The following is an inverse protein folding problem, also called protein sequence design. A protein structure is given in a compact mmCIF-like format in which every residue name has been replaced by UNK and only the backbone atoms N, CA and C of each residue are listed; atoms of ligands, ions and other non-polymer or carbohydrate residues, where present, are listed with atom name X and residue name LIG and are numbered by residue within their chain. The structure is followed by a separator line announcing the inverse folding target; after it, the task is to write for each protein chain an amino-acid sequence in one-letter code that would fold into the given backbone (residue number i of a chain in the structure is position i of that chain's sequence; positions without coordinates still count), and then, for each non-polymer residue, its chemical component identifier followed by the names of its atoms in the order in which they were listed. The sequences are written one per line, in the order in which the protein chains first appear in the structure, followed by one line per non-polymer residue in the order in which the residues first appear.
data_IF_645380215753
#
_entry.id   IF_645380215753
#
_cell.length_a   1.000
_cell.length_b   1.000
_cell.length_c   1.000
_cell.angle_alpha   90.00
_cell.angle_beta   90.00
_cell.angle_gamma   90.00
#
_symmetry.space_group_name_H-M   'P 1'
#
loop_
_entity.id
_entity.type
_entity.pdbx_description
1 polymer ?
#
# COMPACT_ATOMS: atom_id res chain seq x y z
N UNK A 1 30.51 32.87 92.74
CA UNK A 1 29.90 33.15 91.37
C UNK A 1 30.89 32.17 90.36
N UNK A 2 30.14 31.26 90.75
CA UNK A 2 30.59 30.08 89.92
C UNK A 2 30.31 30.19 88.12
N UNK A 3 31.72 29.47 87.56
CA UNK A 3 32.00 29.61 86.24
C UNK A 3 30.59 29.04 85.55
N UNK A 4 29.94 30.06 84.59
CA UNK A 4 29.14 30.69 83.40
C UNK A 4 29.91 30.63 82.08
N UNK A 5 31.04 30.75 81.98
CA UNK A 5 31.88 30.67 80.82
C UNK A 5 32.23 29.61 79.78
N UNK A 6 31.73 27.96 81.20
CA UNK A 6 31.96 26.46 80.46
C UNK A 6 30.74 26.07 80.21
N UNK A 7 29.64 26.79 79.96
CA UNK A 7 28.48 26.61 79.50
C UNK A 7 28.17 26.83 78.23
N UNK A 8 28.80 28.19 77.89
CA UNK A 8 28.53 28.57 76.58
C UNK A 8 29.32 27.87 75.21
N UNK A 9 30.73 27.28 75.88
CA UNK A 9 31.20 26.57 75.12
C UNK A 9 31.24 25.25 74.75
N UNK A 10 29.99 24.57 75.51
CA UNK A 10 30.05 23.61 74.86
C UNK A 10 28.22 23.73 74.24
N UNK A 11 27.97 24.27 74.24
CA UNK A 11 26.75 24.76 73.20
C UNK A 11 27.19 25.55 71.83
N UNK A 12 28.47 25.61 71.94
CA UNK A 12 28.83 26.47 70.30
C UNK A 12 29.23 25.17 69.64
N UNK A 13 29.97 23.92 70.48
CA UNK A 13 30.26 22.73 70.45
C UNK A 13 29.61 22.16 69.87
N UNK A 14 28.45 21.79 70.51
CA UNK A 14 26.92 20.75 70.21
C UNK A 14 26.80 21.83 68.73
N UNK A 15 26.33 22.79 68.79
CA UNK A 15 26.03 23.27 67.36
C UNK A 15 26.84 23.21 66.28
N UNK A 16 28.07 23.07 65.99
CA UNK A 16 28.96 23.04 65.33
C UNK A 16 28.65 21.48 65.09
N UNK A 17 28.74 20.87 65.75
CA UNK A 17 28.71 19.07 65.68
C UNK A 17 27.60 18.72 64.88
N UNK A 18 26.37 19.30 65.13
CA UNK A 18 24.87 19.33 64.55
C UNK A 18 24.95 19.66 63.14
N UNK A 19 25.66 20.27 63.10
CA UNK A 19 26.06 21.30 61.75
C UNK A 19 26.79 20.46 60.85
N UNK A 20 28.04 19.90 61.01
CA UNK A 20 28.78 18.93 60.35
C UNK A 20 28.07 17.72 60.16
N UNK A 21 26.93 17.32 61.16
CA UNK A 21 26.47 16.13 60.46
C UNK A 21 25.70 16.45 59.55
N UNK A 22 24.80 17.80 59.85
CA UNK A 22 23.80 17.86 58.55
C UNK A 22 24.78 18.33 57.23
N UNK A 23 25.45 18.70 57.35
CA UNK A 23 26.64 18.71 56.06
C UNK A 23 27.25 17.89 55.54
N UNK A 24 27.71 16.96 56.44
CA UNK A 24 27.79 15.29 55.51
C UNK A 24 26.69 14.84 54.78
N UNK A 25 25.56 14.62 55.89
CA UNK A 25 24.05 13.82 55.18
C UNK A 25 23.89 15.22 53.74
N UNK A 26 24.19 16.06 53.51
CA UNK A 26 23.72 16.98 52.49
C UNK A 26 24.79 16.62 51.45
N UNK A 27 25.69 16.27 52.09
CA UNK A 27 27.16 15.90 50.43
C UNK A 27 26.89 14.81 50.34
N UNK A 28 26.22 13.75 51.17
CA UNK A 28 26.40 12.43 50.91
C UNK A 28 24.75 12.29 49.92
N UNK A 29 23.73 13.02 50.51
CA UNK A 29 22.65 13.19 49.37
C UNK A 29 22.63 13.68 47.96
N UNK A 30 23.40 14.31 47.90
CA UNK A 30 24.04 15.34 46.85
C UNK A 30 24.79 14.45 45.63
N UNK A 31 25.81 13.79 46.18
CA UNK A 31 26.84 12.17 45.54
C UNK A 31 25.68 11.28 45.09
N UNK A 32 24.75 11.00 45.94
CA UNK A 32 23.76 9.71 45.47
C UNK A 32 23.08 10.11 44.50
N UNK A 33 22.36 11.66 44.60
CA UNK A 33 21.17 12.43 43.27
C UNK A 33 22.59 12.28 42.15
N UNK A 34 23.82 12.88 42.28
CA UNK A 34 24.63 12.80 40.86
C UNK A 34 24.56 11.52 40.81
N UNK A 35 25.25 10.27 40.96
CA UNK A 35 25.04 9.15 40.97
C UNK A 35 24.52 8.58 40.16
N UNK A 36 22.70 8.68 40.45
CA UNK A 36 21.68 8.70 39.97
C UNK A 36 21.56 9.23 38.56
N UNK A 37 21.88 10.79 38.54
CA UNK A 37 21.32 11.15 37.22
C UNK A 37 22.72 10.88 35.85
N UNK A 38 23.88 10.45 36.35
CA UNK A 38 24.85 10.00 35.11
C UNK A 38 24.65 8.82 34.87
N UNK A 39 24.19 8.00 35.96
CA UNK A 39 23.48 6.32 35.11
C UNK A 39 22.38 6.83 34.39
N UNK A 40 20.92 7.35 34.92
CA UNK A 40 20.14 7.66 33.75
C UNK A 40 20.60 8.26 32.36
N UNK A 41 21.67 9.21 32.43
CA UNK A 41 21.98 9.93 31.31
C UNK A 41 23.09 8.58 30.37
N UNK A 42 23.45 7.77 30.93
CA UNK A 42 24.38 6.76 30.29
C UNK A 42 23.09 5.98 29.70
N UNK A 43 21.91 5.22 30.45
CA UNK A 43 21.16 4.29 30.26
C UNK A 43 20.29 4.96 29.03
N UNK A 44 19.88 6.19 29.22
CA UNK A 44 19.60 6.90 27.92
C UNK A 44 20.20 7.01 26.53
N UNK A 45 21.42 7.19 27.17
CA UNK A 45 22.61 7.04 25.52
C UNK A 45 22.64 5.70 25.20
N UNK A 46 22.43 4.51 26.02
CA UNK A 46 22.05 3.41 25.91
C UNK A 46 20.72 2.75 25.29
N UNK A 47 19.87 3.27 25.12
CA UNK A 47 18.45 2.87 24.45
C UNK A 47 18.47 4.18 23.43
N UNK A 48 19.10 5.27 22.99
CA UNK A 48 18.98 5.90 22.07
C UNK A 48 20.04 5.09 20.90
N UNK A 49 21.69 4.33 21.41
CA UNK A 49 21.91 3.44 20.35
C UNK A 49 21.16 1.92 20.26
N UNK A 50 20.47 1.78 21.16
CA UNK A 50 19.30 0.76 20.68
C UNK A 50 18.44 0.80 20.00
N UNK A 51 17.86 2.16 19.95
CA UNK A 51 17.03 2.54 18.86
C UNK A 51 17.66 3.10 17.25
N UNK A 52 18.43 2.98 17.24
CA UNK A 52 19.51 3.71 16.12
C UNK A 52 19.54 2.11 15.49
N UNK A 53 19.66 0.54 16.07
CA UNK A 53 19.90 -0.73 15.74
C UNK A 53 18.57 -0.58 15.32
N UNK A 54 17.23 -0.86 15.78
CA UNK A 54 16.12 -1.00 15.26
C UNK A 54 16.12 -0.23 14.06
N UNK A 55 16.52 1.18 13.69
CA UNK A 55 16.06 1.63 12.83
C UNK A 55 17.21 1.08 11.50
N UNK A 56 18.43 0.28 12.00
CA UNK A 56 19.30 0.06 11.04
C UNK A 56 18.76 -1.31 10.91
N UNK A 57 17.97 -2.18 11.83
CA UNK A 57 17.53 -3.67 11.21
C UNK A 57 16.52 -3.11 10.09
N UNK A 58 15.34 -2.62 10.78
CA UNK A 58 14.32 -1.52 9.73
C UNK A 58 14.72 -1.37 7.88
N UNK A 59 15.86 -1.10 7.75
CA UNK A 59 16.68 -0.75 6.39
C UNK A 59 17.13 -2.17 5.86
N UNK A 60 17.95 -3.07 7.03
CA UNK A 60 18.55 -4.03 6.71
C UNK A 60 17.40 -4.82 6.25
N UNK A 61 16.48 -5.16 7.12
CA UNK A 61 15.49 -6.05 6.39
C UNK A 61 14.72 -5.79 5.03
N UNK A 62 14.63 -4.26 4.92
CA UNK A 62 13.81 -3.89 3.48
C UNK A 62 14.52 -4.21 2.76
N UNK A 63 15.62 -4.83 2.57
CA UNK A 63 16.82 -5.18 1.41
C UNK A 63 16.24 -7.14 1.13
N UNK A 64 15.33 -7.65 2.05
CA UNK A 64 14.99 -8.99 1.83
C UNK A 64 13.86 -8.97 1.83
N UNK A 65 12.88 -9.62 0.48
CA UNK A 65 11.63 -9.50 0.38
C UNK A 65 11.23 -11.34 1.09
N UNK A 66 12.19 -11.71 1.79
CA UNK A 66 12.06 -12.95 2.31
C UNK A 66 13.06 -13.17 3.47
N UNK A 67 12.37 -13.63 4.81
CA UNK A 67 13.04 -13.35 6.14
C UNK A 67 13.91 -15.19 6.24
N UNK A 68 13.42 -16.39 5.35
CA UNK A 68 13.53 -17.06 5.83
C UNK A 68 15.22 -17.66 5.42
N UNK A 69 15.56 -16.83 4.15
CA UNK A 69 17.35 -16.96 3.71
C UNK A 69 17.57 -16.48 4.90
N UNK A 70 19.04 -16.76 4.99
CA UNK A 70 20.05 -16.23 5.94
C UNK A 70 20.33 -14.93 5.32
N UNK A 71 19.80 -14.10 7.01
CA UNK A 71 20.19 -12.97 6.49
C UNK A 71 21.40 -12.28 6.55
N UNK A 72 22.12 -13.27 7.54
CA UNK A 72 23.53 -12.36 8.16
C UNK A 72 23.58 -12.21 9.48
N UNK A 73 22.53 -12.15 10.06
CA UNK A 73 22.03 -11.80 11.41
C UNK A 73 22.73 -12.68 12.26
N UNK A 74 23.09 -12.27 13.65
CA UNK A 74 23.63 -11.36 14.19
C UNK A 74 24.52 -10.29 13.60
N UNK A 75 24.23 -8.85 13.54
CA UNK A 75 25.06 -7.83 13.01
C UNK A 75 25.45 -6.98 14.55
N UNK A 76 26.35 -6.03 14.19
CA UNK A 76 26.91 -5.29 15.21
C UNK A 76 27.48 -3.92 14.60
N UNK A 77 27.11 -3.15 15.02
CA UNK A 77 27.88 -1.53 14.17
C UNK A 77 28.26 -0.56 15.65
N UNK A 78 28.95 0.33 15.62
CA UNK A 78 29.64 1.67 16.33
C UNK A 78 28.47 2.74 15.92
N UNK A 79 27.88 3.28 16.67
CA UNK A 79 26.76 4.24 16.81
C UNK A 79 27.26 5.15 18.35
N UNK A 80 27.30 6.84 17.74
CA UNK A 80 27.39 7.87 19.39
C UNK A 80 28.23 7.50 19.84
N UNK A 81 28.99 6.58 19.70
CA UNK A 81 30.19 6.18 20.52
C UNK A 81 29.62 5.44 21.67
N UNK A 82 28.94 4.57 21.17
CA UNK A 82 28.41 3.29 21.93
C UNK A 82 28.47 1.78 20.59
N UNK A 83 27.81 1.02 20.86
CA UNK A 83 27.23 -0.26 19.92
C UNK A 83 26.14 -0.68 19.93
N UNK A 84 25.99 -1.43 19.09
CA UNK A 84 24.52 -1.90 18.77
C UNK A 84 25.02 -3.12 18.52
N UNK A 85 23.84 -3.99 18.54
CA UNK A 85 23.81 -5.51 18.44
C UNK A 85 22.41 -5.83 17.76
N UNK A 86 22.00 -6.46 16.64
CA UNK A 86 20.57 -6.85 16.44
C UNK A 86 20.92 -8.32 16.17
N UNK A 87 20.33 -8.77 16.55
CA UNK A 87 19.60 -10.42 16.34
C UNK A 87 18.17 -10.52 16.23
N UNK A 88 17.73 -12.07 15.77
CA UNK A 88 16.58 -12.40 15.19
C UNK A 88 16.25 -13.35 16.71
N UNK A 89 14.71 -13.59 17.09
CA UNK A 89 14.49 -14.49 17.76
C UNK A 89 13.02 -15.32 17.81
N UNK A 90 12.82 -15.16 16.85
CA UNK A 90 11.47 -15.62 16.23
C UNK A 90 11.61 -15.18 14.43
N UNK A 91 12.10 -16.53 13.85
CA UNK A 91 11.68 -16.21 11.71
C UNK A 91 10.10 -17.17 11.50
N UNK A 92 9.17 -16.82 11.12
CA UNK A 92 8.51 -17.04 10.39
C UNK A 92 7.74 -16.39 8.91
N UNK A 93 8.09 -16.88 7.87
CA UNK A 93 7.94 -16.52 6.73
C UNK A 93 7.59 -14.90 6.32
N UNK A 94 6.62 -14.41 7.16
CA UNK A 94 5.71 -13.40 7.26
C UNK A 94 6.09 -12.21 8.60
N UNK A 95 7.16 -12.86 9.41
CA UNK A 95 6.76 -12.26 10.82
C UNK A 95 8.31 -12.62 11.43
N UNK A 96 8.75 -11.48 11.73
CA UNK A 96 10.44 -11.43 12.33
C UNK A 96 10.36 -10.48 13.16
N UNK A 97 10.88 -11.10 14.79
CA UNK A 97 11.24 -10.23 16.29
C UNK A 97 12.51 -9.98 15.95
N UNK A 98 13.02 -8.76 16.04
CA UNK A 98 14.51 -8.12 15.90
C UNK A 98 14.85 -7.78 17.70
N UNK A 99 15.28 -8.08 18.07
CA UNK A 99 16.14 -7.77 19.39
C UNK A 99 17.39 -6.80 18.60
N UNK A 100 17.32 -5.47 19.14
CA UNK A 100 18.40 -4.51 19.28
C UNK A 100 19.23 -4.37 20.65
N UNK A 101 19.74 -4.75 21.16
CA UNK A 101 21.16 -3.66 22.34
C UNK A 101 21.74 -3.59 22.03
N UNK A 102 21.65 -2.11 22.98
CA UNK A 102 22.85 -1.12 22.86
C UNK A 102 23.49 -1.07 24.00
N UNK A 103 24.71 -1.12 23.98
CA UNK A 103 25.99 -0.88 24.99
C UNK A 103 26.77 0.22 24.81
N UNK A 104 26.94 0.78 26.22
CA UNK A 104 28.13 2.10 26.09
C UNK A 104 28.46 1.75 27.11
N UNK A 105 30.03 2.07 26.64
CA UNK A 105 31.18 1.83 27.92
C UNK A 105 31.62 3.48 28.28
N UNK A 106 31.43 3.41 29.34
CA UNK A 106 31.84 4.63 30.16
C UNK A 106 32.72 4.28 31.60
N UNK A 107 34.20 5.08 32.00
CA UNK A 107 35.04 4.53 32.96
C UNK A 107 34.87 3.15 33.39
N UNK A 108 34.93 2.06 32.52
CA UNK A 108 35.20 0.83 32.82
C UNK A 108 33.86 0.08 32.98
N UNK A 109 32.51 0.52 32.95
CA UNK A 109 31.10 0.19 32.93
C UNK A 109 30.70 0.15 31.88
N UNK A 110 29.92 -0.97 31.46
CA UNK A 110 28.88 -1.27 30.79
C UNK A 110 27.64 -0.95 30.86
N UNK A 111 26.81 0.04 29.88
CA UNK A 111 25.39 0.15 30.48
C UNK A 111 24.82 -0.60 28.87
N UNK A 112 23.44 -1.31 29.54
CA UNK A 112 22.88 -2.06 28.09
C UNK A 112 21.43 -1.58 28.36
N UNK A 113 20.78 -1.48 27.19
CA UNK A 113 19.39 -1.62 26.75
C UNK A 113 19.11 -1.94 25.54
N UNK A 114 17.49 -3.44 25.72
CA UNK A 114 17.37 -3.40 25.05
C UNK A 114 15.98 -3.24 24.44
N UNK A 115 16.05 -3.24 22.74
CA UNK A 115 14.27 -2.81 22.72
C UNK A 115 14.04 -4.12 21.60
N UNK A 116 13.02 -4.82 21.37
CA UNK A 116 12.53 -5.24 20.69
C UNK A 116 11.58 -4.79 19.65
N UNK A 117 11.46 -5.11 18.60
CA UNK A 117 9.96 -4.86 17.79
C UNK A 117 9.96 -6.25 16.76
N UNK A 118 8.98 -6.17 17.09
CA UNK A 118 8.22 -6.94 15.92
C UNK A 118 7.97 -6.40 14.50
N UNK A 119 8.32 -7.12 13.14
CA UNK A 119 8.06 -6.57 11.98
C UNK A 119 7.58 -7.57 11.45
N UNK A 120 6.16 -7.31 11.09
CA UNK A 120 5.46 -8.30 10.04
C UNK A 120 5.66 -7.89 8.60
N UNK A 121 5.79 -8.93 7.54
CA UNK A 121 5.27 -8.51 6.33
C UNK A 121 4.19 -8.85 5.98
N UNK A 122 3.29 -7.77 5.83
CA UNK A 122 2.01 -7.75 5.64
C UNK A 122 1.33 -9.13 4.95
N UNK A 123 0.86 -9.89 5.44
CA UNK A 123 0.83 -11.42 4.60
C UNK A 123 -0.75 -10.96 5.07
N UNK A 124 -1.21 -10.07 4.25
CA UNK A 124 -2.81 -9.54 4.16
C UNK A 124 -2.68 -9.79 2.63
N UNK A 125 -2.97 -9.72 1.74
CA UNK A 125 -3.01 -9.75 0.22
C UNK A 125 -1.54 -9.48 -0.17
N UNK A 126 -0.62 -10.01 -1.15
CA UNK A 126 0.52 -9.64 -1.09
C UNK A 126 0.34 -8.42 -2.17
N UNK A 127 -0.77 -7.53 -1.93
CA UNK A 127 -1.08 -5.72 -2.14
C UNK A 127 -0.54 -4.98 -1.58
N UNK A 128 -0.02 -3.73 -1.97
CA UNK A 128 0.41 -2.57 -0.54
C UNK A 128 -0.67 -2.10 0.19
N UNK A 129 -0.04 -1.54 1.26
CA UNK A 129 -0.85 -1.41 2.46
C UNK A 129 -1.99 0.09 1.58
N UNK A 130 -1.35 0.62 0.31
CA UNK A 130 -2.55 1.60 -0.38
C UNK A 130 -3.87 1.15 -1.27
N UNK A 131 -3.74 -0.48 -0.80
CA UNK A 131 -5.23 -0.90 -0.70
C UNK A 131 -5.98 -0.99 0.01
N UNK A 132 -5.83 -0.85 1.22
CA UNK A 132 -6.56 -0.50 2.31
C UNK A 132 -7.56 0.24 2.41
N UNK A 133 -6.99 1.12 1.44
CA UNK A 133 -8.24 2.37 1.06
C UNK A 133 -9.23 2.34 0.27
N UNK A 134 -10.68 2.98 0.37
CA UNK A 134 -11.27 2.84 -0.38
C UNK A 134 -10.86 3.92 -1.54
N UNK A 135 -10.10 4.95 -1.57
CA UNK A 135 -9.38 5.64 -2.01
C UNK A 135 -8.00 6.04 -1.78
N UNK A 136 -6.66 5.87 -2.32
CA UNK A 136 -5.92 6.19 -2.35
C UNK A 136 -5.30 6.46 -3.72
N UNK A 137 -4.56 7.73 -3.15
CA UNK A 137 -3.71 8.82 -4.31
C UNK A 137 -2.80 9.68 -3.80
N UNK A 138 -1.68 9.34 -4.60
CA UNK A 138 -0.73 10.34 -4.84
C UNK A 138 -0.91 12.30 -5.28
N UNK A 139 -0.09 13.08 -5.23
CA UNK A 139 0.23 14.12 -5.15
C UNK A 139 0.10 13.86 -7.05
N UNK A 140 -0.77 14.19 -7.84
CA UNK A 140 -1.25 14.97 -9.20
C UNK A 140 -0.11 15.64 -9.39
N UNK A 141 1.54 15.87 -9.51
CA UNK A 141 2.82 16.53 -9.34
C UNK A 141 1.97 17.98 -9.32
N UNK A 142 2.66 18.87 -8.21
CA UNK A 142 2.48 20.05 -7.99
C UNK A 142 1.47 20.46 -7.17
N UNK A 143 0.99 19.45 -6.26
CA UNK A 143 -0.20 19.98 -5.01
C UNK A 143 -0.97 20.23 -5.06
N UNK A 144 -1.85 19.69 -6.75
CA UNK A 144 -2.90 19.82 -7.20
C UNK A 144 -4.05 19.88 -6.12
N UNK A 145 -5.04 20.67 -6.44
CA UNK A 145 -6.58 20.12 -5.43
C UNK A 145 -7.35 18.89 -5.91
N UNK A 146 -7.50 18.18 -5.33
CA UNK A 146 -8.60 17.20 -5.60
C UNK A 146 -9.89 17.81 -5.29
N UNK A 147 -10.77 17.37 -6.00
CA UNK A 147 -11.97 18.31 -5.93
C UNK A 147 -13.17 17.08 -5.83
N UNK A 148 -13.92 16.66 -5.07
CA UNK A 148 -14.75 15.91 -4.69
C UNK A 148 -15.86 16.57 -4.69
N UNK A 149 -16.89 16.75 -5.65
CA UNK A 149 -18.29 17.73 -5.82
C UNK A 149 -19.37 16.70 -6.23
N UNK A 150 -20.70 17.66 -6.22
CA UNK A 150 -21.96 16.65 -6.80
C UNK A 150 -22.13 15.80 -5.09
N UNK A 151 -22.93 15.00 -5.57
CA UNK A 151 -23.43 13.74 -4.64
C UNK A 151 -22.73 13.17 -4.77
N UNK A 152 -21.64 12.79 -4.57
CA UNK A 152 -20.50 11.55 -4.96
C UNK A 152 -20.29 11.21 -3.21
N UNK A 153 -19.97 9.91 -2.83
CA UNK A 153 -20.15 9.24 -1.58
C UNK A 153 -18.93 8.20 -1.34
N UNK A 154 -17.80 8.60 -0.82
CA UNK A 154 -16.88 7.94 -0.35
C UNK A 154 -17.18 7.32 0.72
N UNK A 155 -17.22 5.90 1.04
CA UNK A 155 -17.10 4.73 2.45
C UNK A 155 -15.81 4.27 2.54
N UNK A 156 -15.36 4.55 4.00
CA UNK A 156 -13.89 3.67 4.40
C UNK A 156 -13.17 4.78 4.33
N UNK A 157 -11.66 4.10 4.78
CA UNK A 157 -10.94 5.53 4.96
C UNK A 157 -10.25 6.36 3.45
N UNK A 158 -9.79 7.08 3.05
CA UNK A 158 -9.29 7.86 1.94
C UNK A 158 -8.37 9.02 1.98
N UNK A 159 -7.02 8.44 1.30
CA UNK A 159 -5.95 8.89 1.39
C UNK A 159 -5.89 9.91 0.02
N UNK A 160 -5.19 10.93 0.10
CA UNK A 160 -4.56 11.93 -0.74
C UNK A 160 -3.41 12.66 -0.39
N UNK A 161 -2.41 12.75 -1.17
CA UNK A 161 -1.00 13.24 -0.41
C UNK A 161 -1.47 15.08 -1.45
N UNK A 162 -2.30 15.39 -1.09
CA UNK A 162 -2.70 16.67 -1.44
C UNK A 162 -3.74 17.71 -0.67
N UNK A 163 -4.05 18.39 -1.44
CA UNK A 163 -4.80 19.30 -0.70
C UNK A 163 -6.48 18.80 -1.42
N UNK A 164 -7.64 18.66 -0.38
CA UNK A 164 -8.82 18.15 -0.67
C UNK A 164 -9.57 19.34 -0.68
N UNK A 165 -10.65 19.31 -1.75
CA UNK A 165 -11.98 20.20 -1.43
C UNK A 165 -13.33 19.30 -1.54
N UNK A 166 -14.06 19.25 -0.55
CA UNK A 166 -15.15 18.79 -0.69
C UNK A 166 -16.43 19.50 -0.71
N UNK A 167 -17.30 19.31 -2.17
CA UNK A 167 -18.16 20.30 -2.31
C UNK A 167 -19.33 19.87 -2.78
N UNK A 168 -20.52 20.74 -2.78
CA UNK A 168 -21.87 20.18 -2.99
C UNK A 168 -22.76 19.57 -1.80
N UNK A 169 -23.23 18.57 -1.91
CA UNK A 169 -23.40 17.43 -1.35
C UNK A 169 -22.97 16.20 -0.94
N UNK A 170 -21.21 16.04 -1.23
CA UNK A 170 -20.49 15.43 -1.52
C UNK A 170 -20.26 15.05 0.40
N UNK A 171 -19.92 13.51 0.79
CA UNK A 171 -19.56 12.87 1.78
C UNK A 171 -18.91 11.87 1.52
N UNK A 172 -18.12 12.24 2.94
CA UNK A 172 -17.16 10.84 3.23
C UNK A 172 -17.51 10.13 4.93
N UNK A 173 -17.95 8.54 4.84
CA UNK A 173 -18.07 7.97 5.97
C UNK A 173 -17.78 7.29 5.96
N UNK A 174 -18.07 6.55 7.56
CA UNK A 174 -17.50 5.31 7.96
C UNK A 174 -15.70 4.79 7.78
N UNK A 175 -14.78 6.10 7.92
CA UNK A 175 -13.44 5.65 8.32
C UNK A 175 -12.45 7.83 7.91
N UNK A 176 -11.73 7.70 7.70
CA UNK A 176 -10.98 8.99 8.16
C UNK A 176 -10.14 9.03 6.40
N UNK A 177 -10.46 10.69 6.49
CA UNK A 177 -9.87 11.30 5.29
C UNK A 177 -8.13 11.79 5.66
N UNK A 178 -7.93 11.22 4.84
CA UNK A 178 -6.03 11.78 5.38
C UNK A 178 -5.31 12.30 3.85
N UNK A 179 -5.13 13.92 4.46
CA UNK A 179 -4.88 14.72 3.39
C UNK A 179 -4.04 16.49 4.00
N UNK A 180 -3.35 16.81 3.21
CA UNK A 180 -2.37 17.86 3.64
C UNK A 180 -3.37 19.10 3.84
N UNK A 181 -4.46 19.31 3.27
CA UNK A 181 -5.97 20.23 3.70
C UNK A 181 -6.79 19.98 3.59
N UNK A 182 -8.07 19.85 4.29
CA UNK A 182 -9.71 19.86 3.78
C UNK A 182 -9.70 21.25 3.56
N UNK A 183 -10.58 21.39 2.61
CA UNK A 183 -12.04 22.59 2.86
C UNK A 183 -13.32 22.10 2.01
N UNK A 184 -14.38 22.53 3.10
CA UNK A 184 -15.74 22.33 2.69
C UNK A 184 -16.29 22.96 1.86
N UNK A 185 -17.10 23.25 0.58
CA UNK A 185 -17.98 24.19 0.20
C UNK A 185 -19.55 23.18 0.31
N UNK A 186 -20.47 24.36 0.73
CA UNK A 186 -21.59 24.16 0.30
C UNK A 186 -22.19 23.10 1.69
N UNK A 187 -22.76 21.81 1.14
CA UNK A 187 -23.22 20.70 2.72
C UNK A 187 -22.57 19.66 2.38
N UNK A 188 -21.34 19.63 2.08
CA UNK A 188 -20.12 18.56 1.78
C UNK A 188 -20.21 18.39 3.49
N UNK A 189 -19.76 17.01 3.90
CA UNK A 189 -19.62 16.24 4.86
C UNK A 189 -18.72 15.34 5.09
N UNK A 190 -17.62 14.90 6.12
CA UNK A 190 -16.68 13.90 6.84
C UNK A 190 -16.84 13.15 8.32
N UNK A 191 -16.63 12.31 8.06
CA UNK A 191 -16.88 11.95 9.89
C UNK A 191 -15.59 12.15 10.19
N UNK A 192 -14.16 12.00 10.05
CA UNK A 192 -12.98 12.50 10.50
C UNK A 192 -11.84 13.11 9.54
N UNK A 193 -11.30 13.78 9.65
CA UNK A 193 -10.09 14.01 9.18
C UNK A 193 -8.50 14.20 9.68
N UNK A 194 -7.61 13.72 9.22
CA UNK A 194 -6.00 14.03 9.43
C UNK A 194 -5.34 14.22 8.47
N UNK A 195 -4.04 15.50 8.95
CA UNK A 195 -3.39 15.51 8.34
C UNK A 195 -2.13 14.37 7.74
N UNK A 196 -2.22 14.07 6.51
CA UNK A 196 -1.45 12.73 5.88
C UNK A 196 0.09 12.98 6.20
N UNK A 197 0.06 12.32 6.19
CA UNK A 197 2.08 12.44 6.08
C UNK A 197 2.37 12.12 4.51
N UNK A 198 3.33 12.15 3.89
CA UNK A 198 3.50 11.49 2.74
C UNK A 198 4.00 10.42 2.57
N UNK A 199 3.14 9.43 1.92
CA UNK A 199 3.18 7.85 1.85
C UNK A 199 3.73 7.43 0.06
N UNK A 200 4.47 7.01 -0.03
CA UNK A 200 4.77 6.41 -1.50
C UNK A 200 3.65 5.75 -2.10
N UNK A 201 4.26 6.47 -3.34
CA UNK A 201 2.93 5.44 -4.21
C UNK A 201 3.44 3.78 -4.53
N UNK A 202 2.65 2.49 -4.71
CA UNK A 202 3.13 1.58 -5.42
C UNK A 202 3.85 1.60 -6.45
N UNK A 203 4.90 1.08 -6.53
CA UNK A 203 5.76 1.27 -7.63
C UNK A 203 5.08 -0.48 -8.83
N UNK A 204 4.62 -0.13 -10.30
CA UNK A 204 4.19 -0.76 -10.90
C UNK A 204 5.18 -1.69 -11.91
N UNK A 205 5.20 -2.56 -11.37
CA UNK A 205 6.76 -3.43 -12.33
C UNK A 205 5.89 -4.42 -13.45
N UNK A 206 5.93 -3.65 -14.83
CA UNK A 206 4.99 -4.15 -15.69
C UNK A 206 5.64 -5.44 -16.68
N UNK A 207 6.46 -5.75 -16.21
CA UNK A 207 7.80 -6.46 -16.88
C UNK A 207 6.66 -7.78 -17.05
N UNK A 208 6.03 -8.38 -16.52
CA UNK A 208 5.34 -9.66 -17.17
C UNK A 208 4.08 -9.29 -17.72
N UNK A 209 3.44 -8.45 -17.85
CA UNK A 209 2.83 -7.62 -18.71
C UNK A 209 3.34 -7.36 -19.81
N UNK A 210 4.60 -6.80 -20.05
CA UNK A 210 5.05 -6.65 -21.22
C UNK A 210 5.38 -7.85 -22.10
N UNK A 211 5.77 -8.89 -21.48
CA UNK A 211 5.92 -10.10 -21.98
C UNK A 211 4.82 -10.76 -22.46
N UNK A 212 3.73 -10.94 -21.78
CA UNK A 212 2.44 -11.31 -22.67
C UNK A 212 1.93 -10.43 -23.83
N UNK A 213 1.99 -8.97 -23.88
CA UNK A 213 1.68 -8.07 -25.18
C UNK A 213 3.09 -8.48 -26.54
N UNK A 214 3.99 -8.52 -26.01
CA UNK A 214 4.59 -9.08 -26.83
C UNK A 214 4.76 -10.08 -27.82
N UNK A 215 3.47 -11.03 -27.10
CA UNK A 215 2.97 -11.82 -28.12
C UNK A 215 2.21 -11.12 -29.08
N UNK A 216 1.40 -9.95 -29.47
CA UNK A 216 0.64 -9.59 -30.19
C UNK A 216 1.58 -8.74 -31.31
N UNK A 217 3.23 -8.61 -31.33
CA UNK A 217 3.89 -8.40 -32.14
C UNK A 217 4.36 -9.05 -33.27
N UNK A 218 3.62 -10.19 -33.12
CA UNK A 218 3.88 -11.14 -34.43
C UNK A 218 3.24 -11.22 -35.70
N UNK A 219 3.35 -11.45 -36.84
CA UNK A 219 2.58 -11.23 -37.99
C UNK A 219 1.76 -12.14 -38.32
N UNK A 220 0.50 -11.94 -38.33
CA UNK A 220 -0.50 -12.65 -38.89
C UNK A 220 -0.84 -12.14 -40.12
N UNK A 221 -1.56 -13.39 -40.87
CA UNK A 221 -2.11 -13.39 -42.11
C UNK A 221 -3.52 -12.97 -42.43
N UNK A 222 -4.28 -13.77 -41.13
CA UNK A 222 -5.89 -13.81 -41.26
C UNK A 222 -6.63 -13.04 -40.66
N UNK A 223 -7.53 -12.94 -40.49
CA UNK A 223 -8.51 -11.83 -39.40
C UNK A 223 -9.63 -13.34 -38.59
N UNK A 224 -9.97 -13.75 -37.72
CA UNK A 224 -10.79 -14.33 -37.68
C UNK A 224 -12.37 -13.76 -36.86
N UNK A 225 -12.83 -14.58 -37.46
CA UNK A 225 -14.74 -13.67 -37.60
C UNK A 225 -15.56 -14.86 -37.39
N UNK A 226 -16.11 -15.23 -35.83
CA UNK A 226 -16.62 -15.93 -35.52
C UNK A 226 -18.15 -15.65 -35.45
N UNK A 227 -19.44 -16.08 -36.20
CA UNK A 227 -20.75 -15.81 -35.69
C UNK A 227 -21.48 -16.77 -35.73
N UNK A 228 -22.73 -16.66 -35.37
CA UNK A 228 -23.94 -17.60 -35.65
C UNK A 228 -23.99 -19.11 -35.30
N UNK A 229 -23.78 -19.39 -34.19
CA UNK A 229 -23.21 -19.48 -33.12
C UNK A 229 -22.34 -20.82 -33.17
N UNK A 230 -21.20 -20.07 -34.00
CA UNK A 230 -19.88 -21.10 -34.88
C UNK A 230 -18.95 -21.47 -32.73
N UNK A 231 -18.43 -22.44 -32.87
CA UNK A 231 -17.66 -22.73 -31.86
C UNK A 231 -16.10 -23.14 -32.21
N UNK A 232 -15.27 -22.50 -31.79
CA UNK A 232 -13.80 -22.77 -31.78
C UNK A 232 -13.69 -22.88 -30.76
N UNK A 233 -12.43 -24.40 -30.49
CA UNK A 233 -11.87 -24.98 -29.32
C UNK A 233 -10.17 -24.28 -29.30
N UNK A 234 -9.84 -23.72 -28.28
CA UNK A 234 -8.63 -23.64 -27.96
C UNK A 234 -7.23 -24.57 -28.06
N UNK A 235 -7.51 -25.58 -27.45
CA UNK A 235 -7.09 -26.69 -26.44
C UNK A 235 -5.78 -26.02 -26.21
N UNK A 236 -5.86 -25.15 -25.07
CA UNK A 236 -4.81 -24.84 -24.63
C UNK A 236 -3.57 -23.83 -25.68
N UNK A 237 -3.67 -23.95 -27.21
CA UNK A 237 -2.89 -23.44 -28.10
C UNK A 237 -2.99 -22.00 -27.74
N UNK A 238 -2.09 -20.93 -28.59
CA UNK A 238 -1.74 -19.67 -28.89
C UNK A 238 -2.36 -19.46 -30.08
N UNK A 239 -3.37 -18.69 -30.84
CA UNK A 239 -3.86 -18.31 -31.78
C UNK A 239 -3.52 -16.91 -32.03
N UNK A 240 -3.26 -16.58 -33.23
CA UNK A 240 -2.90 -15.78 -33.47
C UNK A 240 -3.12 -14.85 -34.80
N UNK A 241 -4.17 -13.73 -34.86
CA UNK A 241 -4.66 -13.29 -35.86
C UNK A 241 -4.28 -11.36 -35.88
N UNK A 242 -5.04 -11.38 -37.13
CA UNK A 242 -4.87 -9.90 -37.41
C UNK A 242 -5.55 -9.06 -36.38
N UNK A 243 -6.98 -9.22 -37.12
CA UNK A 243 -8.09 -9.04 -35.88
C UNK A 243 -8.93 -9.99 -35.62
N UNK A 244 -9.56 -10.13 -34.52
CA UNK A 244 -10.27 -11.08 -34.00
C UNK A 244 -12.10 -10.42 -33.85
N UNK A 245 -13.35 -10.99 -34.27
CA UNK A 245 -14.59 -10.50 -34.20
C UNK A 245 -15.25 -11.74 -33.52
N UNK A 246 -15.69 -11.82 -32.85
CA UNK A 246 -16.61 -12.96 -32.15
C UNK A 246 -18.02 -12.42 -31.63
N UNK A 247 -19.09 -13.10 -32.04
CA UNK A 247 -20.10 -12.71 -31.56
C UNK A 247 -21.62 -13.39 -32.27
N UNK A 248 -22.77 -13.05 -32.13
CA UNK A 248 -23.84 -14.06 -32.74
C UNK A 248 -23.81 -15.40 -32.05
N UNK A 249 -23.80 -15.08 -31.04
CA UNK A 249 -24.10 -16.43 -30.22
C UNK A 249 -23.02 -17.59 -30.75
N UNK A 250 -21.51 -17.12 -30.97
CA UNK A 250 -20.40 -17.94 -30.97
C UNK A 250 -19.75 -18.06 -29.39
N UNK A 251 -19.46 -19.21 -29.81
CA UNK A 251 -18.17 -19.41 -28.21
C UNK A 251 -16.90 -19.41 -28.67
N UNK A 252 -16.02 -19.36 -28.04
CA UNK A 252 -14.78 -20.06 -27.81
C UNK A 252 -14.15 -20.44 -26.40
N UNK A 253 -13.85 -21.82 -26.56
CA UNK A 253 -13.84 -23.01 -25.44
C UNK A 253 -12.02 -22.93 -25.15
N UNK A 254 -11.77 -22.40 -23.75
CA UNK A 254 -10.51 -22.24 -23.49
C UNK A 254 -10.15 -24.01 -23.16
N UNK A 255 -8.74 -23.91 -22.59
CA UNK A 255 -7.89 -23.06 -21.86
C UNK A 255 -7.60 -22.64 -23.23
N UNK A 256 -6.66 -21.53 -23.20
CA UNK A 256 -5.73 -20.86 -24.41
C UNK A 256 -5.66 -19.62 -24.62
N UNK A 257 -4.71 -18.57 -25.63
CA UNK A 257 -4.76 -17.62 -25.88
C UNK A 257 -5.18 -17.05 -27.10
N UNK A 258 -6.22 -15.83 -27.47
CA UNK A 258 -6.30 -15.24 -28.71
C UNK A 258 -5.69 -14.20 -28.54
N UNK A 259 -4.67 -13.94 -29.65
CA UNK A 259 -3.64 -12.69 -30.20
C UNK A 259 -3.93 -12.60 -31.30
N UNK A 260 -4.62 -10.57 -31.13
CA UNK A 260 -4.59 -10.01 -32.13
C UNK A 260 -3.67 -8.69 -32.82
N UNK A 261 -2.61 -9.26 -33.69
CA UNK A 261 -1.53 -8.67 -33.71
C UNK A 261 -1.46 -7.20 -34.72
N UNK A 262 -2.48 -6.75 -35.31
CA UNK A 262 -2.59 -5.35 -36.16
C UNK A 262 -1.05 -5.52 -37.24
N UNK A 263 -0.59 -6.37 -37.47
CA UNK A 263 0.38 -6.61 -38.65
C UNK A 263 0.17 -7.50 -39.63
N UNK A 264 0.43 -7.21 -40.92
CA UNK A 264 1.19 -5.79 -41.52
C UNK A 264 0.15 -4.29 -41.53
N UNK A 265 -1.30 -4.46 -41.64
CA UNK A 265 -2.10 -3.96 -42.35
C UNK A 265 -3.40 -3.54 -41.07
N UNK A 266 -3.63 -4.82 -40.29
CA UNK A 266 -4.75 -4.62 -39.46
C UNK A 266 -4.86 -3.27 -38.14
N UNK A 267 -5.98 -3.55 -37.47
CA UNK A 267 -6.07 -2.36 -36.31
C UNK A 267 -5.47 -3.43 -35.61
N UNK A 268 -5.52 -4.71 -35.14
CA UNK A 268 -4.72 -5.29 -34.23
C UNK A 268 -6.31 -5.44 -32.73
N UNK A 269 -7.38 -5.38 -33.63
CA UNK A 269 -8.58 -5.11 -32.17
C UNK A 269 -9.13 -6.74 -31.98
N UNK A 270 -9.78 -6.74 -30.88
CA UNK A 270 -10.32 -7.79 -30.46
C UNK A 270 -11.58 -7.41 -30.48
N UNK A 271 -12.97 -7.81 -30.61
CA UNK A 271 -14.03 -7.13 -30.43
C UNK A 271 -15.54 -8.55 -29.87
N UNK A 272 -15.92 -8.79 -28.52
CA UNK A 272 -16.83 -9.29 -28.46
C UNK A 272 -18.11 -8.84 -28.42
N UNK A 273 -19.02 -9.02 -29.33
CA UNK A 273 -19.99 -8.67 -29.14
C UNK A 273 -21.70 -9.54 -29.60
N UNK A 274 -22.56 -9.46 -29.41
CA UNK A 274 -24.20 -9.91 -29.38
C UNK A 274 -23.82 -11.62 -29.22
N UNK A 275 -24.10 -11.55 -27.49
CA UNK A 275 -23.86 -12.83 -26.82
C UNK A 275 -22.60 -13.60 -27.31
N UNK A 276 -21.58 -12.88 -27.70
CA UNK A 276 -20.08 -14.32 -27.77
C UNK A 276 -19.94 -14.75 -26.21
N UNK A 277 -20.25 -15.90 -26.52
CA UNK A 277 -19.68 -17.13 -25.27
C UNK A 277 -18.25 -17.63 -24.99
N UNK A 278 -18.05 -16.88 -23.76
CA UNK A 278 -16.27 -17.71 -23.91
C UNK A 278 -16.29 -18.35 -22.44
N UNK A 279 -15.51 -19.66 -22.80
CA UNK A 279 -15.57 -20.59 -21.78
C UNK A 279 -13.92 -20.25 -20.98
N UNK A 280 -13.61 -20.95 -20.46
CA UNK A 280 -13.32 -21.16 -19.28
C UNK A 280 -11.77 -20.90 -19.24
N UNK A 281 -10.38 -20.04 -18.83
CA UNK A 281 -9.10 -20.08 -18.95
C UNK A 281 -8.96 -19.39 -20.71
N UNK A 282 -9.78 -18.55 -21.06
CA UNK A 282 -9.57 -18.20 -22.28
C UNK A 282 -8.62 -16.46 -21.81
N UNK A 283 -7.84 -16.25 -22.48
CA UNK A 283 -6.86 -15.45 -22.76
C UNK A 283 -6.91 -14.23 -23.74
N UNK A 284 -7.15 -13.04 -23.83
CA UNK A 284 -7.19 -12.37 -24.94
C UNK A 284 -6.13 -11.39 -24.46
N UNK A 285 -5.22 -11.07 -25.62
CA UNK A 285 -4.00 -10.16 -26.40
C UNK A 285 -4.22 -9.35 -27.42
N UNK A 286 -4.55 -8.32 -27.15
CA UNK A 286 -4.76 -7.31 -28.79
C UNK A 286 -3.74 -6.14 -28.25
N UNK A 287 -2.98 -6.04 -29.72
CA UNK A 287 -2.55 -4.98 -30.50
C UNK A 287 -2.91 -3.52 -29.96
N UNK A 288 -4.17 -3.16 -30.20
CA UNK A 288 -4.41 -2.28 -30.14
C UNK A 288 -5.81 -2.07 -29.24
N UNK A 289 -7.01 -2.57 -29.45
CA UNK A 289 -7.95 -2.50 -28.64
C UNK A 289 -9.08 -3.72 -28.31
N UNK A 290 -9.19 -3.64 -27.22
CA UNK A 290 -10.46 -5.05 -26.67
C UNK A 290 -11.54 -4.18 -26.89
N UNK A 291 -12.29 -4.48 -27.31
CA UNK A 291 -14.27 -4.05 -27.21
C UNK A 291 -14.79 -5.41 -26.79
N UNK A 292 -15.53 -5.05 -25.57
CA UNK A 292 -16.49 -6.12 -25.33
C UNK A 292 -18.35 -5.01 -25.05
N UNK A 293 -19.08 -5.42 -26.03
CA UNK A 293 -19.97 -5.00 -26.30
C UNK A 293 -21.62 -5.98 -26.88
N UNK A 294 -22.26 -5.48 -27.18
CA UNK A 294 -23.99 -5.99 -27.41
C UNK A 294 -24.42 -7.00 -26.36
N UNK A 295 -24.64 -6.99 -25.14
CA UNK A 295 -25.39 -7.99 -24.16
C UNK A 295 -24.88 -9.21 -23.84
N UNK A 296 -24.02 -9.65 -24.02
CA UNK A 296 -23.12 -10.83 -23.66
C UNK A 296 -22.50 -10.96 -22.09
N UNK A 297 -23.34 -11.44 -21.11
CA UNK A 297 -22.86 -11.87 -19.67
C UNK A 297 -21.64 -12.66 -19.77
N UNK A 298 -20.17 -12.31 -19.50
CA UNK A 298 -19.55 -13.19 -19.11
C UNK A 298 -19.68 -14.58 -17.46
N UNK A 299 -19.90 -15.92 -18.02
CA UNK A 299 -20.10 -16.43 -16.76
C UNK A 299 -19.16 -16.77 -16.40
N UNK A 300 -17.95 -17.01 -16.40
CA UNK A 300 -16.36 -17.50 -16.46
C UNK A 300 -15.26 -16.21 -15.89
N UNK A 301 -14.38 -16.15 -15.80
CA UNK A 301 -13.28 -15.35 -15.59
C UNK A 301 -12.43 -15.20 -16.63
N UNK A 302 -12.06 -14.16 -17.09
CA UNK A 302 -11.21 -13.72 -18.28
C UNK A 302 -9.80 -13.30 -17.81
N UNK A 303 -8.88 -13.67 -19.09
CA UNK A 303 -8.06 -12.92 -18.92
C UNK A 303 -7.58 -11.35 -20.19
N UNK A 304 -7.63 -10.40 -19.97
CA UNK A 304 -7.35 -9.60 -20.91
C UNK A 304 -6.15 -8.28 -21.11
N UNK A 305 -5.05 -8.22 -21.84
CA UNK A 305 -4.08 -7.53 -22.16
C UNK A 305 -3.75 -6.75 -22.90
N UNK A 306 -4.19 -5.71 -23.05
CA UNK A 306 -4.06 -4.10 -24.22
C UNK A 306 -2.99 -3.40 -24.28
N UNK A 307 -2.47 -3.00 -25.41
CA UNK A 307 -1.42 -2.22 -25.59
C UNK A 307 -2.14 -0.61 -25.32
N UNK A 308 -3.46 -0.55 -25.67
CA UNK A 308 -4.45 0.70 -25.95
C UNK A 308 -5.52 0.69 -25.51
N UNK A 309 -6.67 0.34 -25.82
CA UNK A 309 -7.90 0.93 -25.04
C UNK A 309 -8.95 -0.55 -25.06
N UNK A 310 -9.27 -0.47 -23.40
CA UNK A 310 -10.06 -1.67 -23.26
C UNK A 310 -11.45 -0.66 -22.96
N UNK A 311 -12.39 -1.41 -23.53
CA UNK A 311 -13.98 -0.78 -23.31
C UNK A 311 -14.71 -2.01 -23.29
N UNK A 312 -15.45 -1.67 -22.14
CA UNK A 312 -16.27 -2.75 -21.63
C UNK A 312 -17.95 -1.37 -21.78
N UNK A 313 -18.60 -2.14 -22.97
CA UNK A 313 -20.05 -1.36 -22.69
C UNK A 313 -21.23 -2.42 -23.00
N UNK A 314 -22.33 -1.35 -22.62
CA UNK A 314 -23.68 -2.13 -23.09
C UNK A 314 -24.26 -2.96 -21.63
N UNK A 315 -24.30 -2.67 -20.65
CA UNK A 315 -24.77 -3.44 -19.55
C UNK A 315 -24.47 -4.48 -19.17
N UNK A 316 -22.56 -5.12 -19.36
CA UNK A 316 -22.14 -6.38 -19.40
C UNK A 316 -21.70 -6.92 -18.05
N UNK A 317 -21.91 -7.89 -17.89
CA UNK A 317 -21.09 -8.59 -16.20
C UNK A 317 -19.75 -9.08 -16.87
N UNK A 318 -19.02 -8.76 -16.16
CA UNK A 318 -17.74 -9.25 -15.81
C UNK A 318 -17.57 -10.46 -14.98
N UNK A 319 -17.11 -11.48 -14.74
CA UNK A 319 -17.45 -11.77 -13.58
C UNK A 319 -16.00 -12.15 -12.61
N UNK A 320 -16.25 -12.22 -11.11
CA UNK A 320 -15.16 -11.85 -10.03
C UNK A 320 -13.78 -12.99 -10.50
N UNK A 321 -12.62 -12.84 -10.28
CA UNK A 321 -11.40 -12.99 -10.32
C UNK A 321 -11.08 -12.96 -12.04
N UNK A 322 -11.37 -12.05 -12.68
CA UNK A 322 -11.28 -11.65 -13.97
C UNK A 322 -9.90 -10.53 -13.90
N UNK A 323 -9.22 -10.47 -15.19
CA UNK A 323 -7.84 -9.52 -15.15
C UNK A 323 -8.16 -8.59 -15.92
N UNK A 324 -8.74 -7.44 -15.75
CA UNK A 324 -8.34 -6.51 -16.88
C UNK A 324 -7.10 -5.77 -17.21
N UNK A 325 -6.06 -5.98 -17.91
CA UNK A 325 -4.78 -4.88 -18.15
C UNK A 325 -4.93 -4.10 -19.45
N UNK A 326 -4.30 -2.95 -19.02
CA UNK A 326 -4.24 -2.08 -20.33
C UNK A 326 -3.25 -0.88 -19.88
N UNK A 327 -2.66 -0.96 -20.96
CA UNK A 327 -0.89 0.14 -20.76
C UNK A 327 -1.58 1.33 -21.92
N UNK A 328 -2.37 1.52 -22.08
CA UNK A 328 -2.60 2.81 -23.33
C UNK A 328 -2.71 4.03 -22.27
N UNK A 329 -2.35 4.83 -22.89
CA UNK A 329 -2.60 6.38 -22.17
C UNK A 329 -3.76 7.24 -22.08
N UNK A 330 -5.21 6.01 -22.81
CA UNK A 330 -6.21 6.69 -23.60
C UNK A 330 -7.25 5.49 -22.92
N UNK A 331 -7.05 4.64 -22.30
CA UNK A 331 -8.06 3.22 -21.72
C UNK A 331 -9.06 3.89 -21.29
N UNK A 332 -10.61 3.58 -22.02
CA UNK A 332 -11.75 3.76 -21.62
C UNK A 332 -12.60 2.24 -20.89
N UNK A 333 -12.36 2.33 -20.21
CA UNK A 333 -12.86 0.74 -18.93
C UNK A 333 -14.34 0.59 -19.42
N UNK A 334 -14.84 2.20 -18.85
CA UNK A 334 -16.34 1.26 -19.00
C UNK A 334 -17.34 2.81 -19.76
N UNK A 335 -17.81 2.67 -20.58
CA UNK A 335 -18.71 3.72 -21.32
C UNK A 335 -20.25 2.33 -20.88
N UNK A 336 -20.82 2.54 -20.00
CA UNK A 336 -22.20 2.35 -19.89
C UNK A 336 -22.44 1.31 -18.60
N UNK A 337 -23.35 1.03 -18.12
CA UNK A 337 -24.28 0.58 -16.70
C UNK A 337 -23.86 -0.89 -16.62
N UNK A 338 -22.96 -1.35 -16.63
CA UNK A 338 -22.41 -2.91 -16.32
C UNK A 338 -22.31 -3.03 -14.98
N UNK A 339 -22.09 -3.95 -14.48
CA UNK A 339 -21.23 -4.97 -13.52
C UNK A 339 -19.83 -5.06 -13.92
N UNK A 340 -19.01 -4.86 -13.44
CA UNK A 340 -17.54 -5.39 -13.67
C UNK A 340 -16.89 -6.26 -12.26
N UNK A 341 -16.78 -6.98 -11.96
CA UNK A 341 -16.06 -7.80 -10.70
C UNK A 341 -14.72 -8.47 -11.53
N UNK A 342 -13.81 -7.53 -11.65
CA UNK A 342 -12.69 -7.83 -11.93
C UNK A 342 -11.37 -6.83 -11.22
N UNK A 343 -9.96 -7.17 -11.41
CA UNK A 343 -9.51 -6.34 -11.05
C UNK A 343 -8.71 -5.67 -12.45
N UNK A 344 -9.06 -4.20 -12.13
CA UNK A 344 -8.16 -3.30 -13.44
C UNK A 344 -7.06 -2.50 -13.47
N UNK A 345 -6.35 -2.99 -14.26
CA UNK A 345 -4.93 -1.72 -14.69
C UNK A 345 -4.56 -1.92 -15.65
N UNK A 346 -4.82 0.18 -15.12
CA UNK A 346 -4.58 1.07 -16.25
C UNK A 346 -3.00 1.96 -15.72
N UNK A 347 -2.09 1.28 -15.50
CA UNK A 347 -1.00 2.12 -14.74
C UNK A 347 -0.61 3.64 -15.44
N UNK A 348 -1.51 3.40 -16.89
CA UNK A 348 -0.52 4.57 -17.82
C UNK A 348 -1.93 5.56 -18.22
N UNK A 349 -2.87 4.89 -18.04
CA UNK A 349 -4.01 5.53 -18.80
C UNK A 349 -5.15 5.65 -17.29
N UNK A 350 -6.10 6.83 -17.90
CA UNK A 350 -7.20 7.06 -17.09
C UNK A 350 -8.45 5.83 -17.30
N UNK A 351 -9.26 5.61 -16.20
CA UNK A 351 -10.23 5.23 -16.10
C UNK A 351 -11.61 5.65 -16.31
N UNK A 352 -12.18 5.72 -17.65
CA UNK A 352 -13.31 6.37 -17.35
C UNK A 352 -14.44 5.35 -17.00
N UNK A 353 -15.44 6.11 -16.22
CA UNK A 353 -17.03 5.76 -15.83
C UNK A 353 -17.68 6.05 -16.07
N UNK A 354 -19.06 6.07 -16.69
CA UNK A 354 -20.05 6.53 -17.03
C UNK A 354 -21.32 6.19 -16.07
N UNK A 355 -21.91 4.72 -16.27
CA UNK A 355 -22.63 4.14 -15.26
C UNK A 355 -21.59 3.18 -15.21
N UNK A 356 -22.98 2.22 -13.88
CA UNK A 356 -22.55 1.09 -13.40
C UNK A 356 -21.75 0.93 -12.31
N UNK A 357 -21.33 -0.25 -11.99
CA UNK A 357 -20.48 -1.09 -10.93
C UNK A 357 -19.46 -1.87 -11.23
N UNK A 358 -18.20 -1.45 -10.86
CA UNK A 358 -16.91 -1.83 -10.81
C UNK A 358 -16.39 -1.96 -9.51
N UNK A 359 -16.39 -3.75 -9.35
CA UNK A 359 -16.21 -4.70 -7.93
C UNK A 359 -14.32 -4.78 -8.36
N UNK A 360 -13.78 -4.53 -7.55
CA UNK A 360 -12.62 -5.45 -7.53
C UNK A 360 -11.42 -4.61 -7.03
N UNK A 361 -9.90 -4.55 -7.07
CA UNK A 361 -8.91 -3.92 -7.42
C UNK A 361 -8.81 -2.88 -8.41
N UNK A 362 -8.56 -2.08 -8.20
CA UNK A 362 -8.65 -0.81 -9.11
C UNK A 362 -6.94 0.02 -9.27
N UNK A 363 -6.50 -0.37 -10.12
CA UNK A 363 -5.46 0.86 -10.00
C UNK A 363 -4.97 1.77 -11.86
N UNK A 364 -5.23 3.03 -11.74
CA UNK A 364 -5.55 3.89 -13.12
C UNK A 364 -4.61 5.07 -12.46
N UNK A 365 -3.66 5.44 -13.82
CA UNK A 365 -3.21 6.55 -13.38
C UNK A 365 -4.17 7.96 -13.56
N UNK A 366 -5.23 8.41 -13.65
CA UNK A 366 -6.29 8.93 -13.43
C UNK A 366 -7.36 8.74 -13.51
N UNK A 367 -8.30 8.94 -12.83
CA UNK A 367 -10.35 8.59 -12.78
C UNK A 367 -11.04 9.78 -13.10
N UNK A 368 -11.94 9.18 -14.26
CA UNK A 368 -12.79 10.65 -14.40
C UNK A 368 -14.45 10.07 -14.55
N UNK A 369 -15.31 10.30 -13.47
CA UNK A 369 -16.65 10.35 -13.58
C UNK A 369 -17.15 11.22 -14.24
N UNK A 370 -17.99 10.83 -15.38
CA UNK A 370 -19.23 11.42 -15.86
C UNK A 370 -20.40 11.86 -15.32
N UNK A 371 -21.36 10.73 -14.41
CA UNK A 371 -22.62 10.41 -14.17
C UNK A 371 -22.58 9.70 -13.03
N UNK A 372 -23.37 8.60 -12.74
CA UNK A 372 -23.54 7.90 -11.26
C UNK A 372 -22.78 6.45 -11.76
N UNK A 373 -22.50 5.50 -10.24
CA UNK A 373 -21.79 4.70 -10.71
C UNK A 373 -21.61 4.28 -9.57
N UNK A 374 -21.14 2.84 -9.23
CA UNK A 374 -20.38 2.14 -7.75
C UNK A 374 -18.96 1.68 -7.82
N UNK A 375 -17.79 2.07 -6.90
CA UNK A 375 -16.76 1.40 -7.32
C UNK A 375 -16.90 0.27 -5.45
N UNK A 376 -16.46 -0.65 -5.94
CA UNK A 376 -16.42 -1.79 -4.36
C UNK A 376 -15.07 -2.42 -4.50
N UNK A 377 -14.22 -2.31 -3.74
CA UNK A 377 -12.66 -2.72 -3.42
C UNK A 377 -12.01 -1.99 -2.99
N UNK A 378 -10.59 -1.63 -3.46
CA UNK A 378 -9.96 -0.62 -3.94
C UNK A 378 -9.30 -0.36 -4.79
N UNK A 379 -9.14 1.09 -4.71
CA UNK A 379 -9.07 2.09 -5.54
C UNK A 379 -7.86 3.18 -5.33
N UNK A 380 -6.64 2.53 -6.17
CA UNK A 380 -5.15 3.31 -6.12
C UNK A 380 -5.35 4.31 -7.58
N UNK A 381 -5.19 5.43 -7.21
CA UNK A 381 -5.40 6.43 -8.65
C UNK A 381 -4.09 7.33 -8.22
N UNK A 382 -3.39 7.60 -9.43
CA UNK A 382 -2.35 8.75 -9.29
C UNK A 382 -2.13 9.90 -9.78
N UNK A 383 -3.41 10.39 -10.26
CA UNK A 383 -3.63 12.43 -9.94
C UNK A 383 -5.12 12.24 -10.80
N UNK A 384 -6.08 11.78 -9.59
CA UNK A 384 -7.56 12.13 -9.89
C UNK A 384 -7.53 13.22 -9.54
N UNK A 385 -8.21 14.09 -10.58
CA UNK A 385 -8.15 15.42 -10.97
C UNK A 385 -9.43 16.30 -10.26
N UNK A 386 -10.72 15.36 -10.54
CA UNK A 386 -11.94 15.52 -10.18
C UNK A 386 -13.03 13.92 -10.46
N UNK A 387 -13.23 14.20 -8.53
CA UNK A 387 -14.61 12.91 -8.72
C UNK A 387 -15.94 14.14 -8.46
N UNK A 388 -16.68 13.12 -9.21
CA UNK A 388 -18.18 14.42 -9.81
C UNK A 388 -19.54 13.63 -9.69
N UNK A 389 -20.76 13.73 -9.70
CA UNK A 389 -21.78 13.51 -9.65
C UNK A 389 -22.25 12.47 -8.51
N UNK A 390 -22.78 11.44 -9.19
CA UNK A 390 -23.31 10.56 -8.06
C UNK A 390 -22.42 9.29 -7.85
N UNK A 391 -21.29 9.24 -8.03
CA UNK A 391 -20.05 8.43 -8.01
C UNK A 391 -20.16 7.75 -6.10
N UNK A 392 -19.98 6.26 -6.07
CA UNK A 392 -20.07 5.58 -4.66
C UNK A 392 -18.99 5.14 -4.71
N UNK A 393 -18.09 5.34 -3.61
CA UNK A 393 -16.92 4.19 -3.48
C UNK A 393 -16.64 3.49 -2.12
N UNK A 394 -16.88 2.48 -2.46
CA UNK A 394 -16.89 1.51 -1.48
C UNK A 394 -15.05 0.70 -0.81
N UNK A 395 -14.49 0.93 0.24
CA UNK A 395 -13.76 -0.30 0.56
C UNK A 395 -14.66 -1.45 0.74
N UNK A 396 -14.19 -2.47 -0.02
CA UNK A 396 -14.70 -3.77 0.44
C UNK A 396 -13.58 -4.90 -0.05
N UNK A 397 -12.64 -5.33 0.73
CA UNK A 397 -11.93 -6.55 1.03
C UNK A 397 -12.59 -8.12 0.39
N UNK A 398 -13.53 -8.02 0.21
CA UNK A 398 -14.13 -8.99 -0.17
C UNK A 398 -14.44 -9.36 -1.53
N UNK A 399 -13.86 -8.17 -2.30
CA UNK A 399 -13.44 -8.07 -3.66
C UNK A 399 -12.50 -8.21 -4.07
N UNK A 400 -11.12 -7.77 -2.84
CA UNK A 400 -10.12 -8.03 -3.46
C UNK A 400 -9.39 -9.26 -3.95
N UNK A 401 -8.16 -9.13 -4.93
CA UNK A 401 -7.50 -10.34 -4.82
C UNK A 401 -6.75 -10.69 -3.94
N UNK A 402 -6.28 -11.91 -3.53
CA UNK A 402 -5.29 -12.12 -2.52
C UNK A 402 -4.10 -12.04 -3.11
N UNK A 403 -3.58 -11.58 -4.67
CA UNK A 403 -2.47 -11.03 -4.95
C UNK A 403 -2.41 -10.80 -6.58
N UNK A 404 -1.82 -9.64 -6.95
CA UNK A 404 -1.72 -9.65 -8.45
C UNK A 404 -0.35 -9.21 -9.04
N UNK A 405 -0.20 -9.91 -9.92
CA UNK A 405 1.14 -9.24 -10.65
C UNK A 405 1.29 -8.07 -10.77
N UNK A 406 2.93 -7.69 -10.71
CA UNK A 406 3.36 -6.01 -10.83
C UNK A 406 2.49 -4.98 -9.53
N UNK A 407 2.13 -5.92 -8.93
CA UNK A 407 1.48 -5.04 -7.69
C UNK A 407 1.72 -5.61 -6.64
N UNK A 408 3.19 -5.84 -6.29
CA UNK A 408 3.75 -6.58 -5.02
C UNK A 408 4.55 -5.52 -4.36
N UNK A 409 4.51 -5.28 -3.16
CA UNK A 409 5.50 -4.54 -2.59
C UNK A 409 6.35 -5.00 -2.44
N UNK A 410 7.39 -4.00 -2.82
CA UNK A 410 8.56 -3.96 -2.32
C UNK A 410 8.73 -3.92 -0.54
N UNK A 411 9.01 -5.40 -0.07
CA UNK A 411 8.47 -4.97 1.27
C UNK A 411 8.54 -4.00 2.12
N UNK A 412 7.09 -3.17 2.32
CA UNK A 412 7.53 -2.07 3.60
C UNK A 412 7.54 -2.91 4.99
N UNK A 413 8.33 -3.37 5.71
CA UNK A 413 8.90 -3.23 6.91
C UNK A 413 7.90 -2.67 7.75
N UNK A 414 6.77 -3.20 7.65
CA UNK A 414 6.07 -2.41 9.09
C UNK A 414 6.34 -3.09 10.00
N UNK A 415 6.87 -2.28 10.86
CA UNK A 415 7.67 -2.57 12.73
C UNK A 415 6.49 -2.01 13.55
N UNK A 416 5.62 -2.83 14.22
CA UNK A 416 4.84 -1.90 15.64
C UNK A 416 6.37 -2.30 16.66
N UNK A 417 6.85 -0.69 16.83
CA UNK A 417 7.92 -0.98 17.94
C UNK A 417 7.21 -0.78 19.23
N UNK A 418 6.43 -2.19 19.56
CA UNK A 418 5.86 -2.31 21.20
C UNK A 418 7.43 -2.42 22.00
N UNK A 419 7.50 -1.42 22.42
CA UNK A 419 8.90 -0.53 23.53
C UNK A 419 8.44 -1.45 24.97
N UNK A 420 9.12 -3.21 24.85
CA UNK A 420 9.64 -3.99 25.79
C UNK A 420 10.49 -3.32 26.45
N UNK A 421 10.60 -1.93 27.00
CA UNK A 421 11.99 -2.31 27.58
C UNK A 421 12.26 -2.98 28.62
N UNK A 422 13.45 -3.96 28.46
CA UNK A 422 13.79 -5.29 28.83
C UNK A 422 14.96 -4.50 30.01
N UNK A 423 15.13 -5.39 31.15
CA UNK A 423 15.49 -4.93 32.42
C UNK A 423 16.93 -4.61 32.03
N UNK A 424 17.03 -2.90 33.06
CA UNK A 424 18.79 -2.31 33.21
C UNK A 424 19.18 -2.94 33.97
N UNK A 425 20.47 -3.39 33.24
CA UNK A 425 21.49 -4.31 34.02
C UNK A 425 22.99 -3.64 33.70
N UNK A 426 23.33 -3.03 35.00
CA UNK A 426 25.17 -3.31 34.89
C UNK A 426 25.59 -3.94 34.63
N UNK A 427 26.24 -4.47 33.66
CA UNK A 427 27.23 -6.02 33.17
C UNK A 427 28.78 -5.49 33.87
N UNK A 428 29.43 -6.14 34.50
CA UNK A 428 30.41 -6.11 34.93
C UNK A 428 31.61 -6.74 34.22
#
# INVERSE_FOLDING_TARGET
MKNRNGFGLLTIVFIILVFSVLAIGLVSFMVSETNVTVKEYHYTKAFHVAQAGQNFAAQHLAAYPDWIVDMGLPLARSFAGGTFAISSTQESGDQITIVSVGLVTREGKTYSSTISAAYSISAGSGLTHNFDYALYSGPAGGGATLRIQGSAQIFGDFYYNGPIRLGGSASQQGGTIYSTSLVLDGTATYDSWEAATPVDMPIWDNTSYEAILATSTQSASSTLALGWGNVLNLAGGVHIYRDITIGWGATVNGPGTLVATGNPSGNGDINLNYGAGIGAGVRFVAERDFTYSGGSNLTIPIEVYVKRNLIVTNNLTVPSGSILYSKGTGARAIETGGTINASMLVPYGGLYMNYGTLRGLIYSSSLRTANSGEIRGAMVCYSPSTIQGSLQIYYDAAYLPDSIVGLGGTGSVEGEAGIAVGNWQEVY
#
